data_IF_149938398493
#
_entry.id   IF_149938398493
#
_cell.length_a   1.000
_cell.length_b   1.000
_cell.length_c   1.000
_cell.angle_alpha   90.00
_cell.angle_beta   90.00
_cell.angle_gamma   90.00
#
_symmetry.space_group_name_H-M   'P 1'
#
loop_
_entity.id
_entity.type
_entity.pdbx_description
1 polymer ?
#
# COMPACT_ATOMS: atom_id res chain seq x y z
N UNK A 1 12.76 -8.98 -42.53
CA UNK A 1 11.62 -10.18 -42.74
C UNK A 1 11.46 -10.14 -41.44
N UNK A 2 10.23 -10.18 -40.67
CA UNK A 2 9.47 -9.48 -39.30
C UNK A 2 8.36 -10.11 -39.42
N UNK A 3 8.24 -11.51 -39.12
CA UNK A 3 6.75 -12.07 -38.71
C UNK A 3 5.61 -11.22 -37.49
N UNK A 4 4.57 -11.20 -38.05
CA UNK A 4 3.87 -10.75 -37.52
C UNK A 4 3.15 -11.70 -36.80
N UNK A 5 3.33 -11.42 -35.05
CA UNK A 5 2.33 -12.73 -34.24
C UNK A 5 0.78 -11.61 -34.57
N UNK A 6 -0.25 -11.98 -35.19
CA UNK A 6 -1.56 -12.22 -34.98
C UNK A 6 -2.04 -13.15 -33.78
N UNK A 7 -2.81 -12.24 -32.82
CA UNK A 7 -3.26 -12.99 -31.36
C UNK A 7 -3.69 -12.11 -30.42
N UNK A 8 -5.15 -11.33 -30.52
CA UNK A 8 -5.91 -11.41 -29.29
C UNK A 8 -5.88 -10.42 -28.09
N UNK A 9 -6.18 -8.82 -28.81
CA UNK A 9 -6.15 -8.06 -27.56
C UNK A 9 -7.12 -7.61 -26.36
N UNK A 10 -6.81 -8.28 -24.49
CA UNK A 10 -7.07 -8.58 -23.96
C UNK A 10 -5.77 -8.15 -23.45
N UNK A 11 -6.02 -6.81 -22.85
CA UNK A 11 -4.64 -5.83 -22.09
C UNK A 11 -4.43 -6.97 -20.64
N UNK A 12 -3.60 -7.34 -20.99
CA UNK A 12 -2.92 -7.80 -19.64
C UNK A 12 -2.69 -6.72 -18.99
N UNK A 13 -3.13 -6.14 -18.09
CA UNK A 13 -2.66 -5.40 -17.04
C UNK A 13 -1.43 -5.26 -16.14
N UNK A 14 -0.06 -4.58 -17.03
CA UNK A 14 0.80 -4.55 -16.67
C UNK A 14 1.58 -5.23 -14.97
N UNK A 15 2.26 -5.41 -14.75
CA UNK A 15 3.06 -5.53 -13.52
C UNK A 15 4.13 -4.37 -13.65
N UNK A 16 4.52 -3.58 -13.36
CA UNK A 16 5.27 -2.48 -13.11
C UNK A 16 7.01 -2.49 -12.32
N UNK A 17 7.40 -2.64 -12.52
CA UNK A 17 8.81 -2.16 -12.00
C UNK A 17 9.07 -1.02 -11.33
N UNK A 18 8.62 -0.49 -10.63
CA UNK A 18 8.76 0.79 -9.97
C UNK A 18 9.06 1.17 -8.68
N UNK A 19 10.26 2.50 -8.70
CA UNK A 19 10.75 3.11 -7.86
C UNK A 19 9.68 4.30 -8.17
N UNK A 20 9.82 4.36 -6.39
CA UNK A 20 9.04 6.09 -5.91
C UNK A 20 9.83 6.66 -5.35
N UNK A 21 10.02 7.88 -5.68
CA UNK A 21 10.51 9.22 -4.88
C UNK A 21 9.96 9.96 -3.94
N UNK A 22 11.02 10.55 -3.26
CA UNK A 22 10.30 11.86 -2.08
C UNK A 22 11.06 13.03 -2.51
N UNK A 23 10.38 14.49 -2.63
CA UNK A 23 10.89 15.77 -3.02
C UNK A 23 10.25 16.13 -1.55
N UNK A 24 10.78 16.87 -0.75
CA UNK A 24 10.34 18.10 0.55
C UNK A 24 10.24 19.50 0.23
N UNK A 25 9.42 20.18 -0.05
CA UNK A 25 9.27 21.41 -0.56
C UNK A 25 8.84 22.25 0.74
N UNK A 26 9.46 23.81 0.49
CA UNK A 26 9.23 24.14 1.93
C UNK A 26 7.09 24.81 1.88
N UNK A 27 7.19 24.91 0.52
CA UNK A 27 6.04 25.45 0.16
C UNK A 27 5.10 24.65 -0.55
N UNK A 28 4.25 24.96 -0.52
CA UNK A 28 2.78 24.23 -1.52
C UNK A 28 3.10 24.38 -2.84
N UNK A 29 3.85 24.21 -3.66
CA UNK A 29 3.51 24.91 -5.54
C UNK A 29 2.65 24.56 -6.42
N UNK A 30 2.14 25.67 -6.89
CA UNK A 30 1.58 25.73 -8.05
C UNK A 30 1.44 24.56 -8.84
N UNK A 31 0.42 23.95 -8.92
CA UNK A 31 0.41 22.71 -10.22
C UNK A 31 -0.85 22.81 -10.85
N UNK A 32 -0.56 22.33 -12.02
CA UNK A 32 -1.82 22.50 -13.35
C UNK A 32 -1.63 21.02 -13.34
N UNK A 33 -3.15 20.40 -13.56
CA UNK A 33 -3.51 19.46 -14.31
C UNK A 33 -2.97 19.37 -16.06
N UNK A 34 -3.18 18.45 -16.85
CA UNK A 34 -3.27 18.59 -18.34
C UNK A 34 -4.45 18.47 -19.10
N UNK A 35 -5.53 18.20 -18.28
CA UNK A 35 -6.96 18.00 -18.83
C UNK A 35 -6.98 17.15 -19.73
N UNK A 36 -5.96 15.94 -19.40
CA UNK A 36 -5.89 14.61 -20.48
C UNK A 36 -5.83 13.04 -19.14
N UNK A 37 -4.75 13.08 -18.97
CA UNK A 37 -4.64 12.41 -18.31
C UNK A 37 -4.74 12.64 -16.23
N UNK A 38 -4.52 13.57 -16.04
CA UNK A 38 -4.96 13.97 -14.89
C UNK A 38 -5.86 15.43 -15.05
N UNK A 39 -7.28 15.18 -14.47
CA UNK A 39 -8.42 16.30 -14.18
C UNK A 39 -8.82 16.80 -13.22
N UNK A 40 -8.14 16.47 -12.12
CA UNK A 40 -8.31 17.22 -10.57
C UNK A 40 -6.75 17.00 -10.35
N UNK A 41 -6.58 18.10 -9.73
CA UNK A 41 -4.86 17.85 -8.39
C UNK A 41 -5.91 18.53 -7.20
N UNK A 42 -5.10 18.11 -6.08
CA UNK A 42 -5.28 18.52 -4.52
C UNK A 42 -4.34 18.11 -4.01
N UNK A 43 -3.66 19.03 -3.17
CA UNK A 43 -3.11 18.95 -1.95
C UNK A 43 -3.74 18.65 -0.67
N UNK A 44 -3.40 18.13 -0.03
CA UNK A 44 -4.17 16.87 1.28
C UNK A 44 -3.23 16.41 2.14
N UNK A 45 -3.72 16.72 3.81
CA UNK A 45 -2.26 16.27 4.75
C UNK A 45 -2.68 14.49 4.58
N UNK A 46 -1.66 13.89 4.72
CA UNK A 46 -1.54 12.44 4.69
C UNK A 46 -2.19 11.78 5.21
N UNK A 47 -2.77 11.50 6.38
CA UNK A 47 -3.92 10.96 7.29
C UNK A 47 -5.33 11.84 6.68
N UNK A 48 -5.70 12.72 5.96
CA UNK A 48 -7.07 13.16 5.25
C UNK A 48 -7.16 11.76 3.91
N UNK A 49 -5.93 12.02 3.48
CA UNK A 49 -6.15 11.19 2.07
C UNK A 49 -5.92 10.01 2.65
N UNK A 50 -5.57 9.48 3.95
CA UNK A 50 -5.74 7.97 4.01
C UNK A 50 -7.08 7.40 4.61
N UNK A 51 -8.20 8.55 5.39
CA UNK A 51 -9.23 8.42 5.64
C UNK A 51 -10.05 8.58 4.49
N UNK A 52 -10.31 9.31 3.60
CA UNK A 52 -10.81 9.58 2.57
C UNK A 52 -10.68 7.86 1.73
N UNK A 53 -9.10 7.54 1.68
CA UNK A 53 -9.21 6.11 0.90
C UNK A 53 -9.95 4.90 2.10
N UNK A 54 -9.89 4.89 3.27
CA UNK A 54 -10.63 4.35 3.87
C UNK A 54 -11.99 4.12 3.72
N UNK A 55 -12.49 5.30 4.11
CA UNK A 55 -13.95 5.65 3.99
C UNK A 55 -14.18 5.56 1.89
N UNK A 56 -13.43 5.08 1.48
CA UNK A 56 -13.83 4.85 0.02
C UNK A 56 -14.25 6.18 -0.61
N UNK A 57 -13.89 6.99 -0.45
CA UNK A 57 -13.97 8.61 -1.40
C UNK A 57 -12.79 8.49 -2.12
N UNK A 58 -11.63 7.99 -1.86
CA UNK A 58 -10.78 8.55 -2.63
C UNK A 58 -10.08 6.86 -3.09
N UNK A 59 -9.86 6.76 -4.11
CA UNK A 59 -8.61 5.14 -4.32
C UNK A 59 -7.45 5.49 -4.27
N UNK A 60 -6.83 5.16 -3.55
CA UNK A 60 -5.08 5.07 -3.08
C UNK A 60 -4.70 3.58 -4.26
N UNK A 61 -4.11 3.39 -4.94
CA UNK A 61 -3.15 2.09 -5.29
C UNK A 61 -2.28 1.47 -4.30
N UNK A 62 -2.72 0.04 -4.30
CA UNK A 62 -1.92 -0.49 -3.13
C UNK A 62 -0.07 0.14 -2.31
N UNK A 63 0.53 0.41 -3.71
CA UNK A 63 1.76 1.02 -3.04
C UNK A 63 1.33 2.38 -2.45
N UNK A 64 0.34 3.49 -2.91
CA UNK A 64 0.31 4.53 -2.75
C UNK A 64 0.31 4.77 -0.83
N UNK A 65 -0.89 3.81 -0.70
CA UNK A 65 -1.73 3.90 0.53
C UNK A 65 -0.75 3.18 1.50
N UNK A 66 0.21 2.15 0.92
CA UNK A 66 1.25 1.82 2.00
C UNK A 66 2.38 2.53 2.14
N UNK A 67 2.44 3.52 1.35
CA UNK A 67 3.73 4.59 1.59
C UNK A 67 3.06 5.78 2.30
N UNK A 68 2.04 5.98 2.18
CA UNK A 68 1.35 7.26 3.10
C UNK A 68 1.11 6.71 4.32
N UNK A 69 0.78 5.41 4.69
CA UNK A 69 1.27 5.00 6.00
C UNK A 69 2.54 4.92 6.47
N UNK A 70 3.69 4.68 5.86
CA UNK A 70 5.09 5.17 6.43
C UNK A 70 5.05 6.42 6.99
N UNK A 71 4.85 7.50 6.20
CA UNK A 71 5.03 8.54 6.33
C UNK A 71 4.08 8.98 7.60
N UNK A 72 3.39 8.72 7.86
CA UNK A 72 2.28 8.86 9.09
C UNK A 72 2.99 8.76 10.30
N UNK A 73 4.33 8.03 10.43
CA UNK A 73 5.14 7.67 11.78
C UNK A 73 5.37 9.23 12.03
N UNK A 74 5.84 10.42 11.13
CA UNK A 74 6.50 11.19 11.19
C UNK A 74 5.36 12.50 11.67
N UNK A 75 5.97 13.39 12.84
CA UNK A 75 5.43 14.08 13.18
C UNK A 75 5.23 15.31 12.68
N UNK A 76 6.13 15.83 12.40
CA UNK A 76 6.33 17.04 10.89
C UNK A 76 7.41 16.75 9.53
N UNK A 77 7.56 17.81 8.76
CA UNK A 77 8.29 17.35 7.85
C UNK A 77 9.95 17.29 8.06
N UNK A 78 9.99 18.17 8.84
CA UNK A 78 11.72 18.25 9.46
C UNK A 78 11.88 16.58 10.26
N UNK A 79 11.05 16.04 11.00
CA UNK A 79 11.61 14.90 11.03
C UNK A 79 11.43 13.79 9.90
N UNK A 80 10.89 13.83 9.03
CA UNK A 80 10.55 12.97 8.09
C UNK A 80 11.89 13.51 7.38
N UNK A 81 12.54 14.42 7.13
CA UNK A 81 13.92 15.08 6.02
C UNK A 81 14.72 14.27 7.15
N UNK A 82 14.83 14.51 8.59
CA UNK A 82 16.17 14.03 8.84
C UNK A 82 16.43 12.38 9.17
N UNK A 83 14.94 11.61 9.02
CA UNK A 83 14.80 10.22 8.48
C UNK A 83 15.38 10.31 7.21
N UNK A 84 14.74 10.37 6.42
CA UNK A 84 15.43 10.75 4.88
C UNK A 84 17.32 10.71 4.61
N UNK A 85 17.50 11.93 5.05
CA UNK A 85 18.78 11.74 5.01
C UNK A 85 19.55 11.01 5.75
N UNK A 86 19.32 10.36 7.01
CA UNK A 86 19.82 9.05 7.55
C UNK A 86 19.86 7.97 7.14
N UNK A 87 18.59 7.54 6.18
CA UNK A 87 18.57 6.15 5.39
C UNK A 87 19.08 6.74 4.13
N UNK A 88 19.51 7.53 3.45
CA UNK A 88 19.65 7.78 2.23
C UNK A 88 20.91 6.75 1.64
N UNK A 89 21.85 6.20 2.25
CA UNK A 89 22.52 5.44 2.07
C UNK A 89 22.15 3.53 2.24
N UNK A 90 21.30 3.43 2.92
CA UNK A 90 20.56 2.15 2.34
C UNK A 90 20.06 1.25 1.02
N UNK A 91 19.99 0.55 0.80
CA UNK A 91 19.16 -0.36 -0.08
C UNK A 91 17.94 -0.18 -0.07
N UNK A 92 16.97 -0.15 -1.28
CA UNK A 92 15.67 -0.52 -0.83
C UNK A 92 15.30 -2.26 -0.95
N UNK A 93 14.23 -2.26 -0.15
CA UNK A 93 13.69 -3.65 -0.63
C UNK A 93 12.43 -3.63 -1.57
N UNK A 94 12.55 -4.23 -2.83
CA UNK A 94 11.52 -4.69 -3.67
C UNK A 94 10.43 -5.56 -2.71
N UNK A 95 9.21 -4.46 -2.99
CA UNK A 95 7.54 -4.35 -1.95
C UNK A 95 6.63 -4.77 -3.11
N UNK A 96 7.07 -5.82 -3.32
CA UNK A 96 5.93 -6.32 -4.46
C UNK A 96 4.46 -6.98 -3.97
N UNK A 97 3.69 -6.11 -4.04
CA UNK A 97 2.12 -7.03 -3.35
C UNK A 97 1.88 -8.11 -3.99
N UNK A 98 1.31 -8.92 -3.44
CA UNK A 98 0.74 -10.48 -3.84
C UNK A 98 -0.76 -10.33 -3.50
N UNK A 99 -1.74 -10.51 -4.25
CA UNK A 99 -3.07 -10.53 -4.25
C UNK A 99 -3.32 -12.03 -3.19
N UNK A 100 -4.16 -11.80 -2.30
CA UNK A 100 -4.73 -13.45 -1.39
C UNK A 100 -5.93 -13.34 -1.29
N UNK A 101 -6.53 -14.31 -0.86
CA UNK A 101 -7.98 -14.67 -1.06
C UNK A 101 -8.45 -15.54 0.38
N UNK A 102 -9.15 -15.60 0.89
CA UNK A 102 -9.39 -16.51 1.98
C UNK A 102 -11.16 -17.26 2.56
N UNK A 103 -10.95 -17.50 3.20
CA UNK A 103 -12.85 -17.97 3.23
C UNK A 103 -13.83 -16.96 3.27
N UNK A 104 -13.31 -16.26 4.10
CA UNK A 104 -13.83 -15.10 4.51
C UNK A 104 -13.09 -13.50 4.02
N UNK A 105 -12.27 -13.46 3.48
CA UNK A 105 -10.98 -12.42 2.99
C UNK A 105 -10.66 -12.15 1.90
N UNK A 106 -9.85 -10.43 1.46
CA UNK A 106 -8.85 -10.45 0.45
C UNK A 106 -8.32 -9.68 1.20
N UNK A 107 -7.12 -9.47 0.90
CA UNK A 107 -5.79 -9.41 0.97
C UNK A 107 -4.73 -9.07 0.45
N UNK A 108 -3.99 -8.13 0.45
CA UNK A 108 -2.56 -8.54 -0.22
C UNK A 108 -1.07 -8.25 0.53
N UNK A 109 -0.42 -9.48 0.31
CA UNK A 109 0.85 -9.73 1.22
C UNK A 109 1.65 -9.05 0.53
N UNK A 110 2.94 -8.70 1.46
CA UNK A 110 4.16 -7.91 1.29
C UNK A 110 5.19 -8.50 1.80
N UNK A 111 6.03 -8.44 1.45
CA UNK A 111 7.65 -9.19 2.25
C UNK A 111 7.92 -9.28 3.57
N UNK A 112 8.13 -10.47 3.84
CA UNK A 112 8.18 -9.96 5.54
C UNK A 112 7.04 -10.78 6.08
N UNK A 113 6.04 -11.00 5.50
CA UNK A 113 4.31 -11.90 5.68
C UNK A 113 5.20 -13.33 5.86
N UNK A 114 4.60 -13.88 6.69
CA UNK A 114 4.63 -15.49 7.00
C UNK A 114 3.97 -16.21 5.89
N UNK A 115 3.39 -15.60 4.83
CA UNK A 115 2.21 -15.94 3.92
C UNK A 115 2.85 -15.37 2.10
N UNK A 116 3.77 -14.78 2.39
CA UNK A 116 4.49 -14.28 0.96
C UNK A 116 5.34 -15.33 0.39
N UNK A 117 5.27 -15.39 -0.99
CA UNK A 117 5.65 -16.84 -1.33
C UNK A 117 7.03 -16.16 -1.67
N UNK A 118 8.12 -17.56 -1.62
CA UNK A 118 9.38 -17.42 -2.03
C UNK A 118 9.69 -16.60 -3.25
N UNK A 119 8.83 -16.73 -4.20
CA UNK A 119 9.32 -16.86 -5.44
C UNK A 119 7.71 -16.19 -6.18
N UNK A 120 7.93 -14.76 -5.58
CA UNK A 120 6.38 -14.21 -6.17
C UNK A 120 6.34 -13.76 -7.90
N UNK A 121 5.28 -14.28 -8.43
CA UNK A 121 5.16 -14.08 -9.97
C UNK A 121 5.31 -12.57 -10.24
N UNK A 122 6.23 -12.40 -10.70
CA UNK A 122 6.68 -10.60 -10.92
C UNK A 122 6.31 -10.39 -12.31
N UNK A 123 5.79 -11.64 -13.43
CA UNK A 123 5.75 -11.59 -14.70
C UNK A 123 4.31 -11.74 -15.22
N UNK A 124 3.66 -11.59 -14.32
CA UNK A 124 2.03 -11.22 -14.55
C UNK A 124 1.08 -12.43 -15.21
N UNK A 125 1.02 -13.67 -14.59
CA UNK A 125 0.43 -14.36 -14.62
C UNK A 125 -0.49 -15.19 -13.94
N UNK A 126 -0.99 -15.36 -12.56
CA UNK A 126 -1.08 -16.26 -11.46
C UNK A 126 -2.50 -15.00 -11.10
N UNK A 127 -3.45 -15.91 -11.06
CA UNK A 127 -4.36 -15.26 -9.87
C UNK A 127 -3.95 -15.09 -8.45
N UNK A 128 -4.40 -14.87 -7.53
CA UNK A 128 -5.11 -14.57 -6.25
C UNK A 128 -4.07 -15.81 -5.42
N UNK A 129 -3.51 -15.90 -4.34
CA UNK A 129 -3.11 -16.77 -3.65
C UNK A 129 -4.90 -17.00 -2.60
N UNK A 130 -5.13 -18.41 -2.83
CA UNK A 130 -6.24 -19.27 -2.52
C UNK A 130 -5.63 -19.74 -1.18
N UNK A 131 -6.18 -19.22 0.08
CA UNK A 131 -5.73 -19.86 1.38
C UNK A 131 -7.26 -20.47 2.03
N UNK A 132 -7.52 -21.87 2.37
CA UNK A 132 -8.63 -22.22 2.54
C UNK A 132 -8.95 -22.10 4.22
N UNK A 133 -8.33 -20.98 4.76
CA UNK A 133 -8.67 -20.81 6.10
C UNK A 133 -9.62 -19.58 6.33
N UNK A 134 -9.99 -19.29 7.74
CA UNK A 134 -10.36 -17.86 7.90
C UNK A 134 -9.10 -17.42 7.98
N UNK A 135 -9.86 -15.61 7.95
CA UNK A 135 -8.66 -14.53 8.53
C UNK A 135 -8.38 -14.57 9.80
N UNK A 136 -9.06 -15.06 10.82
CA UNK A 136 -8.55 -15.48 12.31
C UNK A 136 -7.71 -16.39 12.15
N UNK A 137 -7.91 -17.91 11.66
CA UNK A 137 -7.24 -18.85 11.83
C UNK A 137 -5.32 -18.18 11.34
N UNK A 138 -5.90 -17.84 9.95
CA UNK A 138 -4.54 -17.37 9.13
C UNK A 138 -3.54 -16.52 10.44
N UNK A 139 -4.35 -15.41 11.11
CA UNK A 139 -3.89 -14.67 11.89
C UNK A 139 -2.98 -15.58 13.49
N UNK A 140 -4.11 -16.06 13.44
CA UNK A 140 -3.31 -17.44 14.99
C UNK A 140 -2.09 -18.20 14.85
N UNK A 141 -2.29 -18.46 13.50
CA UNK A 141 -1.20 -19.36 12.50
C UNK A 141 -0.12 -18.95 12.33
N UNK A 142 0.13 -17.40 11.86
CA UNK A 142 0.97 -17.23 11.26
C UNK A 142 1.52 -15.47 11.87
N UNK A 143 2.57 -15.69 12.76
CA UNK A 143 2.43 -14.46 13.82
C UNK A 143 3.18 -13.55 13.29
N UNK A 144 3.72 -13.75 11.80
CA UNK A 144 4.77 -12.32 11.14
C UNK A 144 3.72 -12.00 10.14
N UNK A 145 3.35 -10.86 10.08
CA UNK A 145 2.64 -10.00 8.92
C UNK A 145 3.37 -9.04 8.53
N UNK A 146 2.69 -8.71 7.11
CA UNK A 146 3.03 -7.66 6.59
C UNK A 146 1.92 -7.73 5.43
N UNK A 147 0.75 -7.24 5.68
CA UNK A 147 -0.75 -7.12 4.75
C UNK A 147 -1.34 -6.42 4.94
N UNK A 148 -2.07 -6.00 4.06
CA UNK A 148 -3.33 -4.87 4.04
C UNK A 148 -4.87 -6.03 3.78
N UNK A 149 -6.02 -5.73 4.64
CA UNK A 149 -6.93 -6.53 4.64
C UNK A 149 -7.37 -5.89 3.89
N UNK A 150 -8.21 -5.95 2.86
CA UNK A 150 -9.17 -5.31 1.90
C UNK A 150 -10.79 -5.49 2.39
N UNK A 151 -10.75 -6.93 2.80
CA UNK A 151 -12.24 -6.99 2.98
C UNK A 151 -12.00 -8.20 4.02
N UNK A 152 -13.15 -8.17 4.69
CA UNK A 152 -13.28 -8.69 5.95
C UNK A 152 -15.12 -9.49 6.36
N UNK A 153 -15.54 -10.77 6.08
CA UNK A 153 -16.72 -11.27 5.69
C UNK A 153 -17.63 -11.21 6.63
N UNK A 154 -16.74 -11.69 8.20
CA UNK A 154 -17.31 -11.62 9.61
C UNK A 154 -17.35 -10.34 10.23
N UNK A 155 -17.30 -9.40 9.58
CA UNK A 155 -18.55 -8.10 9.87
C UNK A 155 -19.46 -7.77 9.99
N UNK A 156 -20.86 -8.65 11.01
CA UNK A 156 -22.09 -8.58 10.83
C UNK A 156 -22.79 -7.51 11.63
N UNK A 157 -21.87 -6.51 11.14
CA UNK A 157 -22.82 -5.17 11.86
C UNK A 157 -22.26 -4.05 10.74
N UNK A 158 -23.39 -3.50 9.98
CA UNK A 158 -23.38 -2.32 9.37
C UNK A 158 -21.68 -1.65 8.47
N UNK A 159 -21.82 -2.01 7.19
CA UNK A 159 -21.24 -1.68 6.03
C UNK A 159 -20.61 -0.20 6.59
N UNK A 160 -19.20 -0.81 6.88
CA UNK A 160 -18.14 -0.19 6.91
C UNK A 160 -17.46 -1.05 6.19
N UNK A 161 -16.64 -1.06 5.24
CA UNK A 161 -15.40 -1.89 4.68
C UNK A 161 -14.01 -1.60 5.52
N UNK A 162 -13.57 -2.63 6.71
CA UNK A 162 -12.69 -2.59 7.34
C UNK A 162 -11.49 -2.61 7.07
N UNK A 163 -11.25 -1.85 5.83
CA UNK A 163 -9.52 -1.72 5.49
C UNK A 163 -8.57 -1.29 6.53
N UNK A 164 -7.57 -2.69 6.74
CA UNK A 164 -6.70 -2.73 7.83
C UNK A 164 -5.29 -3.05 7.65
N UNK A 165 -4.63 -2.73 7.83
CA UNK A 165 -2.90 -2.56 8.00
C UNK A 165 -2.36 -3.76 9.05
N UNK A 166 -1.83 -4.86 8.73
CA UNK A 166 -1.27 -5.56 9.92
C UNK A 166 0.05 -5.55 9.52
N UNK A 167 1.03 -5.03 10.18
CA UNK A 167 2.67 -5.02 9.61
C UNK A 167 3.52 -5.13 11.34
N UNK A 168 4.29 -5.74 11.61
CA UNK A 168 5.17 -6.57 12.67
C UNK A 168 6.35 -6.46 12.24
N UNK A 169 6.61 -6.74 10.85
CA UNK A 169 7.60 -7.11 10.72
C UNK A 169 9.23 -5.89 9.57
N UNK A 170 10.08 -5.78 9.48
CA UNK A 170 10.93 -4.72 9.61
C UNK A 170 11.39 -5.24 8.32
N UNK A 171 11.05 -4.33 7.23
CA UNK A 171 12.01 -5.17 5.88
C UNK A 171 13.48 -4.95 5.91
N UNK A 172 14.36 -5.14 6.75
CA UNK A 172 15.92 -4.89 6.93
C UNK A 172 16.46 -3.62 6.21
N UNK A 173 15.88 -2.96 5.49
CA UNK A 173 16.30 -1.98 4.86
C UNK A 173 16.23 -0.57 5.06
N UNK A 174 16.19 -0.54 6.65
CA UNK A 174 16.26 0.25 7.75
C UNK A 174 14.66 1.56 7.23
N UNK A 175 14.04 0.78 6.38
CA UNK A 175 12.73 1.70 6.27
C UNK A 175 11.83 1.64 7.77
N UNK A 176 11.12 2.67 7.93
CA UNK A 176 9.74 2.46 8.99
C UNK A 176 8.67 1.76 8.21
N UNK A 177 8.08 1.04 9.03
CA UNK A 177 6.75 -0.04 8.96
C UNK A 177 5.59 0.97 8.94
N UNK A 178 5.02 0.66 7.74
CA UNK A 178 2.93 1.30 8.06
C UNK A 178 2.78 0.89 9.59
N UNK A 179 1.73 2.53 9.61
CA UNK A 179 1.15 2.33 10.83
C UNK A 179 -0.16 1.39 10.96
N UNK A 180 -0.27 0.76 11.84
CA UNK A 180 -1.24 -0.06 11.58
C UNK A 180 -2.56 0.27 12.16
N UNK A 181 -2.24 0.94 13.38
CA UNK A 181 -3.44 1.72 14.24
C UNK A 181 -4.07 3.40 13.20
N UNK A 182 -4.96 3.16 12.91
CA UNK A 182 -5.26 4.47 12.16
C UNK A 182 -6.71 5.13 13.01
N UNK A 183 -6.59 4.42 14.45
CA UNK A 183 -7.31 5.13 14.96
C UNK A 183 -7.62 6.79 15.36
N UNK A 184 -6.18 7.16 14.94
CA UNK A 184 -5.56 8.53 15.42
C UNK A 184 -6.77 9.36 14.12
N UNK A 185 -6.67 9.14 12.77
CA UNK A 185 -6.60 9.86 11.76
C UNK A 185 -8.35 10.62 12.10
N UNK A 186 -8.15 11.93 11.74
CA UNK A 186 -9.63 12.56 11.86
C UNK A 186 -9.07 13.07 13.16
N UNK A 187 -8.36 13.17 13.95
CA UNK A 187 -8.11 14.40 15.37
C UNK A 187 -7.74 14.70 14.80
N UNK A 188 -7.39 15.98 15.47
CA UNK A 188 -6.65 17.28 15.60
C UNK A 188 -5.13 16.77 16.24
N UNK A 189 -4.29 16.72 15.29
CA UNK A 189 -2.90 17.04 15.57
C UNK A 189 -2.30 18.17 15.23
N UNK A 190 -1.21 18.83 15.73
CA UNK A 190 -0.69 19.86 14.58
C UNK A 190 -0.21 19.37 13.50
N UNK A 191 -0.05 19.89 12.44
CA UNK A 191 0.11 19.37 10.81
C UNK A 191 0.84 20.40 10.50
N UNK A 192 1.21 20.10 9.13
CA UNK A 192 2.08 20.42 8.23
C UNK A 192 1.59 22.04 7.74
#
# INVERSE_FOLDING_TARGET
>A
MTRRASGTDEGSKGIFDTAFFLCLLDTVPDAMHDDKETVHLQWSPPDESTKSHLESKVKLAPPQIYEICRFLNFKDIEELNEFCLTRNNKRVTRNFPVPAVCDDGIFILYPGDDLYPDDPNIYGAKGPLIIPETLREIHQKYPHHNRYVLKDKESHRDFIYDAKFLCNVTQGDGHVIPITDLSFIGMPRARF
#
